data_IF_583286395935
#
_entry.id   IF_583286395935
#
_cell.length_a   1.000
_cell.length_b   1.000
_cell.length_c   1.000
_cell.angle_alpha   90.00
_cell.angle_beta   90.00
_cell.angle_gamma   90.00
#
_symmetry.space_group_name_H-M   'P 1'
#
loop_
_entity.id
_entity.type
_entity.pdbx_description
1 polymer ?
#
# COMPACT_ATOMS: atom_id res chain seq x y z
N UNK A 1 -2.57 16.20 -19.13
CA UNK A 1 -2.33 14.72 -18.72
C UNK A 1 -2.35 14.87 -16.89
N UNK A 2 -3.08 14.16 -16.04
CA UNK A 2 -2.47 14.35 -14.49
C UNK A 2 -2.10 12.52 -14.07
N UNK A 3 -0.89 12.74 -13.29
CA UNK A 3 -0.51 11.11 -13.15
C UNK A 3 -0.22 11.30 -11.68
N UNK A 4 -0.56 10.14 -10.72
CA UNK A 4 -0.07 10.16 -9.39
C UNK A 4 0.66 8.35 -9.46
N UNK A 5 1.77 8.66 -8.60
CA UNK A 5 2.82 7.37 -8.27
C UNK A 5 2.53 7.31 -6.92
N UNK A 6 1.94 6.31 -6.28
CA UNK A 6 1.90 5.84 -4.72
C UNK A 6 1.96 7.14 -3.56
N UNK A 7 0.94 7.99 -4.15
CA UNK A 7 0.48 9.17 -3.31
C UNK A 7 -1.15 8.69 -2.74
N UNK A 8 -1.97 8.86 -3.60
CA UNK A 8 -3.37 8.75 -2.97
C UNK A 8 -3.55 8.03 -1.83
N UNK A 9 -3.36 7.05 -2.12
CA UNK A 9 -3.69 6.15 -0.79
C UNK A 9 -2.57 6.45 0.50
N UNK A 10 -2.71 7.70 0.93
CA UNK A 10 -2.09 8.28 2.18
C UNK A 10 -2.80 9.07 2.47
N UNK A 11 -3.40 9.45 1.20
CA UNK A 11 -4.53 11.00 2.07
C UNK A 11 -6.02 10.46 2.59
N UNK A 12 -6.37 11.31 3.31
CA UNK A 12 -7.29 10.93 4.28
C UNK A 12 -8.47 10.74 3.87
N UNK A 13 -8.80 11.47 2.53
CA UNK A 13 -9.85 10.89 1.61
C UNK A 13 -9.69 11.05 0.29
N UNK A 14 -10.02 10.31 -0.76
CA UNK A 14 -9.41 9.64 -1.53
C UNK A 14 -10.93 10.15 -2.74
N UNK A 15 -11.84 10.24 -1.96
CA UNK A 15 -12.73 10.72 -3.54
C UNK A 15 -12.49 12.30 -3.78
N UNK A 16 -12.60 13.08 -2.65
CA UNK A 16 -12.42 14.65 -2.44
C UNK A 16 -10.92 14.64 -2.87
N UNK A 17 -10.25 14.08 -2.99
CA UNK A 17 -9.07 14.27 -3.74
C UNK A 17 -9.04 13.61 -5.63
N UNK A 18 -10.00 12.85 -5.82
CA UNK A 18 -10.03 12.35 -7.10
C UNK A 18 -11.15 13.18 -7.86
N UNK A 19 -12.11 14.36 -6.63
CA UNK A 19 -13.03 15.12 -7.38
C UNK A 19 -11.95 16.71 -7.70
N UNK A 20 -10.96 16.81 -7.16
CA UNK A 20 -9.84 17.58 -7.42
C UNK A 20 -9.08 17.94 -8.61
N UNK A 21 -8.44 16.60 -8.89
CA UNK A 21 -8.17 15.84 -9.73
C UNK A 21 -9.16 16.13 -11.07
N UNK A 22 -10.41 15.94 -10.87
CA UNK A 22 -10.97 16.15 -12.19
C UNK A 22 -11.31 17.48 -12.64
N UNK A 23 -11.35 17.99 -12.16
CA UNK A 23 -11.55 19.78 -11.82
C UNK A 23 -10.37 20.39 -12.12
N UNK A 24 -9.57 19.97 -12.16
CA UNK A 24 -8.22 19.96 -12.36
C UNK A 24 -7.99 19.66 -14.02
N UNK A 25 -8.25 19.15 -14.45
CA UNK A 25 -8.33 18.58 -15.64
C UNK A 25 -9.19 18.82 -16.72
N UNK A 26 -8.38 19.47 -17.70
CA UNK A 26 -8.79 19.90 -18.99
C UNK A 26 -9.69 18.94 -19.70
N UNK A 27 -10.44 19.31 -20.61
CA UNK A 27 -11.91 18.41 -21.31
C UNK A 27 -10.31 17.57 -22.49
N UNK A 28 -11.12 16.21 -23.00
CA UNK A 28 -10.37 15.47 -23.49
C UNK A 28 -8.96 15.04 -22.63
N UNK A 29 -8.32 15.35 -21.17
CA UNK A 29 -7.68 14.97 -20.86
C UNK A 29 -7.79 13.86 -19.58
N UNK A 30 -6.35 12.64 -19.49
CA UNK A 30 -5.86 11.98 -19.40
C UNK A 30 -5.81 11.68 -17.96
N UNK A 31 -5.94 11.04 -16.98
CA UNK A 31 -5.83 10.49 -15.03
C UNK A 31 -5.21 9.31 -15.47
N UNK A 32 -3.56 9.01 -14.54
CA UNK A 32 -3.43 8.07 -14.42
C UNK A 32 -3.14 8.06 -12.55
N UNK A 33 -2.59 7.01 -12.17
CA UNK A 33 -2.55 6.54 -10.77
C UNK A 33 -2.48 5.47 -10.69
N UNK A 34 -1.08 5.38 -9.90
CA UNK A 34 -0.48 3.80 -8.92
C UNK A 34 -0.71 3.64 -7.95
N UNK A 35 -1.55 3.09 -7.25
CA UNK A 35 -1.57 2.79 -5.54
C UNK A 35 -1.73 1.15 -5.50
N UNK A 36 -1.08 0.65 -4.52
CA UNK A 36 -0.92 -0.24 -3.51
C UNK A 36 -2.28 -0.93 -3.53
N UNK A 37 -2.31 -2.65 -3.73
CA UNK A 37 -3.43 -3.41 -3.97
C UNK A 37 -3.25 -3.77 -2.27
N UNK A 38 -4.59 -3.85 -1.81
CA UNK A 38 -4.33 -4.78 -0.48
C UNK A 38 -3.99 -5.71 0.10
N UNK A 39 -3.31 -6.96 -1.13
CA UNK A 39 -2.27 -7.54 -1.45
C UNK A 39 -0.81 -7.52 -0.82
N UNK A 40 -1.15 -6.21 -0.88
CA UNK A 40 0.58 -5.87 -1.03
C UNK A 40 1.24 -5.79 0.46
N UNK A 41 2.49 -6.50 -0.23
CA UNK A 41 3.29 -7.02 1.46
C UNK A 41 2.39 -7.95 1.92
N UNK A 42 1.70 -9.00 1.71
CA UNK A 42 0.72 -9.56 2.69
C UNK A 42 1.63 -10.64 3.74
N UNK A 43 3.15 -11.36 3.15
CA UNK A 43 3.93 -11.99 3.81
C UNK A 43 4.60 -11.25 5.40
N UNK A 44 5.04 -9.88 4.90
CA UNK A 44 5.79 -8.55 6.10
C UNK A 44 4.34 -8.78 6.89
N UNK A 45 3.32 -8.26 6.47
CA UNK A 45 1.71 -7.78 7.09
C UNK A 45 1.36 -8.83 8.25
N UNK A 46 1.54 -10.25 7.73
CA UNK A 46 1.14 -11.36 8.89
C UNK A 46 1.79 -11.60 9.74
N UNK A 47 3.34 -11.34 9.43
CA UNK A 47 4.12 -11.26 10.07
C UNK A 47 4.67 -10.48 11.08
N UNK A 48 4.00 -9.52 11.23
CA UNK A 48 4.02 -8.40 11.76
C UNK A 48 2.73 -8.18 12.87
N UNK A 49 1.43 -8.72 12.46
CA UNK A 49 0.53 -9.25 12.68
C UNK A 49 0.85 -10.70 13.81
N UNK A 50 1.42 -11.56 13.49
CA UNK A 50 1.85 -12.48 14.58
C UNK A 50 2.87 -11.93 15.57
N UNK A 51 3.79 -11.28 15.50
CA UNK A 51 4.86 -10.49 15.93
C UNK A 51 4.04 -9.72 17.23
N UNK A 52 2.95 -8.48 16.78
CA UNK A 52 1.98 -7.92 17.59
C UNK A 52 1.65 -8.84 18.45
N UNK A 53 0.85 -9.48 18.04
CA UNK A 53 0.09 -10.87 18.88
C UNK A 53 1.02 -11.38 20.53
N UNK A 54 1.86 -11.77 19.58
CA UNK A 54 3.24 -12.57 20.70
C UNK A 54 3.34 -11.61 21.70
N UNK A 55 3.59 -9.92 21.58
CA UNK A 55 4.21 -9.13 22.19
C UNK A 55 3.33 -8.55 23.11
N UNK A 56 2.18 -7.87 22.34
CA UNK A 56 1.24 -7.25 23.06
C UNK A 56 -0.30 -7.34 22.94
N UNK A 57 -0.50 -9.26 22.81
CA UNK A 57 -1.45 -9.58 22.61
C UNK A 57 -3.12 -8.83 21.86
N UNK A 58 -2.65 -8.10 20.97
CA UNK A 58 -3.10 -7.29 20.01
C UNK A 58 -2.20 -6.93 18.77
N UNK A 59 -3.02 -6.43 17.36
CA UNK A 59 -2.32 -6.21 16.53
C UNK A 59 -2.30 -4.70 16.41
N UNK A 60 -0.99 -3.81 16.11
CA UNK A 60 -1.22 -2.57 15.30
C UNK A 60 -1.28 -2.21 14.14
N UNK A 61 -2.01 -1.22 13.67
CA UNK A 61 -2.20 -0.78 12.31
C UNK A 61 -0.40 -0.79 11.73
N UNK A 62 0.13 -1.15 10.90
CA UNK A 62 1.34 -1.00 10.40
C UNK A 62 1.57 -0.46 9.14
N UNK A 63 0.19 -0.34 8.69
CA UNK A 63 0.21 0.46 7.10
C UNK A 63 -1.13 1.19 6.76
N UNK A 64 -0.98 2.03 5.81
CA UNK A 64 -2.08 2.85 5.50
C UNK A 64 -3.37 1.63 4.92
N UNK A 65 -4.12 2.11 5.03
CA UNK A 65 -5.57 1.25 4.82
C UNK A 65 -5.47 1.61 3.15
N UNK A 66 -5.51 0.42 2.98
CA UNK A 66 -5.76 0.17 1.12
C UNK A 66 -7.27 0.28 0.88
N UNK A 67 -7.80 0.68 -0.30
CA UNK A 67 -9.14 1.28 -1.02
C UNK A 67 -9.56 0.02 -1.68
N UNK A 68 -10.53 -0.65 -1.87
CA UNK A 68 -11.18 -1.65 -2.16
C UNK A 68 -10.81 -1.18 -3.96
N UNK A 69 -10.86 -2.40 -5.02
CA UNK A 69 -11.19 -2.10 -6.14
C UNK A 69 -12.27 -1.57 -6.53
N UNK A 70 -13.33 -1.95 -6.50
CA UNK A 70 -14.90 -1.93 -6.51
C UNK A 70 -15.49 -0.82 -6.33
N UNK A 71 -14.89 -0.18 -4.77
CA UNK A 71 -14.60 1.25 -4.21
C UNK A 71 -14.04 2.71 -5.59
N UNK A 72 -13.10 2.05 -5.75
CA UNK A 72 -12.15 2.84 -6.92
C UNK A 72 -13.14 2.87 -7.92
N UNK A 73 -13.19 2.23 -8.34
CA UNK A 73 -14.32 1.99 -10.17
C UNK A 73 -15.42 2.87 -9.38
N UNK A 74 -16.13 2.65 -8.58
CA UNK A 74 -17.44 3.33 -8.26
C UNK A 74 -17.28 4.53 -7.96
N UNK A 75 -16.05 5.17 -6.97
CA UNK A 75 -15.97 6.45 -6.79
C UNK A 75 -15.44 6.80 -8.57
N UNK A 76 -14.61 6.72 -9.03
CA UNK A 76 -14.57 7.26 -10.54
C UNK A 76 -15.73 7.65 -11.58
N UNK A 77 -16.73 6.96 -11.57
CA UNK A 77 -18.09 6.49 -12.01
C UNK A 77 -18.96 7.78 -11.88
N UNK A 78 -18.95 7.83 -10.21
CA UNK A 78 -19.89 8.66 -9.40
C UNK A 78 -18.82 9.79 -9.77
N UNK A 79 -18.23 10.54 -9.67
CA UNK A 79 -17.26 11.18 -10.55
C UNK A 79 -17.51 11.74 -11.64
N UNK A 80 -17.89 10.80 -12.51
CA UNK A 80 -18.04 10.78 -14.32
C UNK A 80 -16.66 11.20 -14.98
N UNK A 81 -15.96 10.52 -14.09
CA UNK A 81 -14.80 9.97 -15.48
C UNK A 81 -15.26 9.50 -16.37
N UNK A 82 -14.67 9.22 -17.54
CA UNK A 82 -15.15 8.66 -18.58
C UNK A 82 -14.07 7.41 -18.63
N UNK A 83 -14.69 5.92 -19.25
CA UNK A 83 -13.87 4.91 -19.84
C UNK A 83 -12.98 4.68 -18.00
N UNK A 84 -13.43 4.48 -16.83
CA UNK A 84 -12.66 4.01 -16.04
C UNK A 84 -12.10 2.64 -15.98
N UNK A 85 -10.72 2.40 -15.62
CA UNK A 85 -10.26 1.36 -15.90
C UNK A 85 -9.04 0.99 -14.63
N UNK A 86 -8.91 -0.49 -14.39
CA UNK A 86 -7.69 -0.36 -13.27
C UNK A 86 -6.94 -1.69 -13.77
N UNK A 87 -5.60 -1.68 -14.23
CA UNK A 87 -4.60 -2.85 -14.09
C UNK A 87 -4.00 -3.26 -13.01
N UNK A 88 -4.16 -4.00 -12.29
CA UNK A 88 -3.37 -4.53 -11.67
C UNK A 88 -2.20 -5.66 -11.91
N UNK A 89 -1.40 -5.40 -11.29
CA UNK A 89 0.17 -6.19 -11.70
C UNK A 89 0.83 -6.27 -10.33
N UNK A 90 2.20 -7.19 -10.42
CA UNK A 90 2.75 -7.54 -9.25
C UNK A 90 4.18 -8.51 -9.71
N UNK A 91 5.11 -7.99 -9.03
CA UNK A 91 6.27 -8.42 -9.08
C UNK A 91 7.12 -9.09 -7.34
N UNK A 92 8.15 -9.58 -7.65
CA UNK A 92 8.83 -9.96 -6.33
C UNK A 92 9.90 -9.16 -6.70
N UNK A 93 10.53 -8.62 -5.03
CA UNK A 93 11.83 -8.41 -4.99
C UNK A 93 12.81 -9.02 -3.64
N UNK A 94 13.74 -9.76 -4.10
CA UNK A 94 14.15 -10.50 -3.16
C UNK A 94 15.67 -9.75 -2.51
N UNK A 95 15.86 -10.63 -0.89
CA UNK A 95 16.74 -9.81 -0.08
C UNK A 95 17.38 -10.64 0.78
N UNK A 96 18.90 -10.69 0.09
CA UNK A 96 19.57 -11.50 1.08
C UNK A 96 19.93 -11.39 2.77
N UNK A 97 19.36 -9.95 2.65
CA UNK A 97 19.38 -9.47 4.45
C UNK A 97 17.99 -9.53 4.80
N UNK A 98 16.89 -9.48 6.11
CA UNK A 98 15.70 -9.27 6.30
C UNK A 98 15.58 -7.60 6.60
N UNK A 99 16.37 -7.29 6.88
CA UNK A 99 16.30 -5.70 6.70
C UNK A 99 16.45 -4.95 6.08
N UNK A 100 17.30 -5.19 5.19
CA UNK A 100 16.98 -4.39 3.94
C UNK A 100 15.57 -4.53 3.24
N UNK A 101 14.62 -5.52 3.38
CA UNK A 101 13.26 -5.40 3.18
C UNK A 101 12.88 -4.01 3.94
N UNK A 102 12.98 -4.85 5.12
CA UNK A 102 12.32 -3.40 6.08
C UNK A 102 12.41 -2.18 5.89
N UNK A 103 13.60 -1.66 5.45
CA UNK A 103 14.38 -0.22 4.95
C UNK A 103 13.52 0.18 3.87
N UNK A 104 13.59 -1.21 2.97
CA UNK A 104 12.62 -0.66 1.53
C UNK A 104 11.22 -0.51 1.73
N UNK A 105 10.76 -1.16 2.09
CA UNK A 105 9.11 -0.84 2.97
C UNK A 105 8.89 0.48 3.36
N UNK A 106 9.98 0.64 4.28
CA UNK A 106 10.12 2.40 4.78
C UNK A 106 10.40 3.45 3.69
N UNK A 107 11.09 2.89 2.82
CA UNK A 107 11.61 4.20 1.78
C UNK A 107 10.11 4.16 0.85
N UNK A 108 9.71 3.25 0.14
CA UNK A 108 8.34 3.28 0.08
C UNK A 108 6.98 3.66 0.34
N UNK A 109 7.01 4.88 2.15
CA UNK A 109 6.27 4.93 2.34
C UNK A 109 5.22 4.44 2.97
N UNK A 110 4.89 3.11 2.58
CA UNK A 110 3.93 1.99 2.75
C UNK A 110 4.16 1.68 4.46
N UNK A 111 5.05 2.58 5.31
CA UNK A 111 4.12 2.39 6.43
C UNK A 111 2.86 3.44 7.16
N UNK A 112 2.21 2.97 8.05
CA UNK A 112 0.57 3.90 8.98
C UNK A 112 1.76 5.41 9.19
N UNK A 113 1.19 6.42 8.40
CA UNK A 113 1.19 7.61 8.62
C UNK A 113 0.04 8.82 9.27
N UNK A 114 -0.76 7.84 9.74
CA UNK A 114 -2.12 8.48 10.28
C UNK A 114 -1.83 9.06 11.62
N UNK A 115 -2.24 10.23 12.45
CA UNK A 115 -2.31 10.56 13.78
C UNK A 115 -2.69 9.48 14.47
N UNK A 116 -3.28 8.43 14.59
CA UNK A 116 -3.43 7.67 15.47
C UNK A 116 -2.06 6.48 15.41
N UNK A 117 -0.75 6.82 15.03
CA UNK A 117 -0.18 6.35 14.54
C UNK A 117 0.26 5.30 16.16
N UNK A 118 1.13 4.10 16.25
CA UNK A 118 1.65 4.02 17.90
C UNK A 118 3.00 4.87 17.40
N UNK A 119 2.93 5.70 18.54
CA UNK A 119 4.43 6.47 18.37
C UNK A 119 5.79 6.16 19.46
N UNK A 120 5.60 4.59 19.78
CA UNK A 120 6.27 3.62 20.61
C UNK A 120 7.21 3.12 19.67
N UNK A 121 8.47 3.28 19.85
CA UNK A 121 9.70 2.97 19.18
C UNK A 121 9.54 1.18 19.58
N UNK A 122 10.22 -0.09 18.43
CA UNK A 122 10.08 -0.80 18.63
C UNK A 122 11.19 -1.26 18.90
N UNK A 123 11.50 -2.45 19.80
CA UNK A 123 12.90 -3.04 20.60
C UNK A 123 13.62 -3.61 19.04
N UNK A 124 14.90 -3.82 19.21
CA UNK A 124 15.44 -4.70 18.54
C UNK A 124 15.17 -6.15 18.42
N UNK A 125 14.52 -6.74 20.16
CA UNK A 125 13.71 -7.58 20.18
C UNK A 125 12.41 -8.12 19.16
N UNK A 126 11.77 -6.83 18.75
CA UNK A 126 10.78 -7.06 18.07
C UNK A 126 11.11 -7.14 16.80
N UNK A 127 11.91 -6.51 16.25
CA UNK A 127 12.35 -7.31 15.21
C UNK A 127 12.65 -8.44 14.83
N UNK A 128 13.78 -9.00 15.38
CA UNK A 128 14.64 -10.67 15.62
C UNK A 128 13.47 -11.19 15.40
N UNK A 129 12.22 -11.04 16.41
CA UNK A 129 10.87 -12.14 16.15
C UNK A 129 10.16 -11.92 14.78
N UNK A 130 10.16 -10.90 14.37
CA UNK A 130 9.18 -10.66 13.11
C UNK A 130 9.83 -11.21 12.38
N UNK A 131 11.63 -11.07 11.79
CA UNK A 131 11.99 -12.06 10.95
C UNK A 131 11.72 -13.49 11.00
N UNK A 132 11.90 -14.01 12.75
CA UNK A 132 11.29 -15.10 12.93
C UNK A 132 10.19 -15.88 12.29
N UNK A 133 9.73 -14.90 12.42
CA UNK A 133 7.78 -15.11 12.14
C UNK A 133 8.15 -15.68 10.28
N UNK A 134 9.15 -14.65 9.86
CA UNK A 134 8.40 -14.25 8.51
C UNK A 134 9.86 -15.26 7.99
N UNK A 135 10.54 -15.82 8.97
CA UNK A 135 11.89 -16.97 7.73
C UNK A 135 10.74 -17.98 8.19
N UNK A 136 10.12 -18.56 9.33
CA UNK A 136 9.33 -19.68 9.49
C UNK A 136 8.86 -20.16 8.50
N UNK A 137 7.72 -19.06 7.98
CA UNK A 137 6.73 -19.54 6.98
C UNK A 137 6.77 -19.01 5.65
N UNK A 138 7.49 -18.06 5.46
CA UNK A 138 7.76 -17.47 3.93
C UNK A 138 9.38 -17.63 3.50
N UNK A 139 10.03 -17.47 4.43
CA UNK A 139 11.80 -18.14 4.04
C UNK A 139 11.94 -19.07 3.06
N UNK A 140 12.31 -19.12 1.54
CA UNK A 140 12.81 -20.08 0.37
C UNK A 140 14.45 -20.51 0.60
N UNK A 141 15.05 -19.16 -0.08
CA UNK A 141 16.03 -19.40 -0.25
C UNK A 141 16.82 -17.89 -0.02
N UNK A 142 16.14 -17.19 0.08
CA UNK A 142 16.04 -15.34 0.19
C UNK A 142 14.96 -14.76 0.84
N UNK A 143 14.96 -13.85 1.25
CA UNK A 143 13.63 -13.37 1.55
C UNK A 143 13.15 -12.81 0.52
N UNK A 144 11.64 -12.19 0.40
CA UNK A 144 10.97 -11.56 -0.69
C UNK A 144 9.89 -10.85 -0.45
N UNK A 145 9.92 -9.49 -1.11
CA UNK A 145 8.14 -9.09 -0.74
C UNK A 145 7.73 -9.09 -2.30
N UNK A 146 6.56 -9.22 -1.78
CA UNK A 146 5.82 -9.33 -3.13
C UNK A 146 5.17 -8.24 -3.06
N UNK A 147 5.36 -7.03 -4.01
CA UNK A 147 4.78 -5.98 -4.73
C UNK A 147 3.55 -6.06 -5.28
N UNK A 148 2.57 -5.65 -4.85
CA UNK A 148 0.79 -5.74 -5.82
C UNK A 148 0.58 -4.01 -6.21
N UNK A 149 0.27 -3.62 -7.35
CA UNK A 149 0.00 -2.33 -7.38
C UNK A 149 -1.14 -2.22 -8.43
N UNK A 150 -2.07 -1.33 -8.20
CA UNK A 150 -3.45 -1.12 -9.11
C UNK A 150 -2.88 0.54 -9.96
N UNK A 151 -2.95 0.13 -11.28
CA UNK A 151 -2.75 1.28 -11.88
C UNK A 151 -4.26 1.43 -12.11
N UNK A 152 -4.72 3.02 -12.37
CA UNK A 152 -5.93 3.24 -12.57
C UNK A 152 -5.88 4.30 -13.56
N UNK A 153 -6.33 3.78 -14.59
CA UNK A 153 -6.87 5.21 -15.68
C UNK A 153 -8.05 5.33 -16.13
N UNK A 154 -8.16 7.07 -16.09
CA UNK A 154 -9.39 7.35 -16.85
C UNK A 154 -9.85 9.10 -17.45
N UNK A 155 -10.39 8.91 -18.46
CA UNK A 155 -10.68 9.90 -19.09
C UNK A 155 -11.71 11.10 -18.53
N UNK A 156 -11.45 12.57 -18.78
CA UNK A 156 -12.29 13.46 -18.71
C UNK A 156 -12.49 14.13 -20.19
N UNK A 157 -14.08 13.95 -20.33
CA UNK A 157 -14.76 14.36 -21.76
C UNK A 157 -15.01 15.52 -21.20
#
# INVERSE_FOLDING_TARGET
LIYSNCFLHLTDDFEKNLRVILNSLKSDSFFIAAIPDKENMIQVLNSMYETDLYFYKGAYRRTNPTIEIENILSVLKNLKFDTPSIYSDSFSINYSIFKNLLIDIKNMNLSYCHMDKKRKFEYKRYFNKLEEFYHKKYFKKEYYLDVKINIISAWKK
#
